data_IF_212198386415
#
_entry.id   IF_212198386415
#
_cell.length_a   1.000
_cell.length_b   1.000
_cell.length_c   1.000
_cell.angle_alpha   90.00
_cell.angle_beta   90.00
_cell.angle_gamma   90.00
#
_symmetry.space_group_name_H-M   'P 1'
#
loop_
_entity.id
_entity.type
_entity.pdbx_description
1 polymer ?
#
# COMPACT_ATOMS: atom_id res chain seq x y z
N UNK A 1 26.39 8.23 1.21
CA UNK A 1 25.34 7.40 1.54
C UNK A 1 24.28 8.03 2.62
N UNK A 2 23.33 8.04 2.27
CA UNK A 2 22.02 8.55 3.53
C UNK A 2 21.06 7.28 3.80
N UNK A 3 20.56 6.49 4.49
CA UNK A 3 19.64 5.56 4.40
C UNK A 3 18.78 5.80 5.39
N UNK A 4 17.43 5.96 5.56
CA UNK A 4 16.57 5.51 6.55
C UNK A 4 15.59 4.45 6.88
N UNK A 5 16.21 3.71 7.76
CA UNK A 5 14.90 2.60 8.37
C UNK A 5 14.56 2.59 8.92
N UNK A 6 12.82 2.44 9.18
CA UNK A 6 12.03 2.73 10.10
C UNK A 6 10.83 1.22 10.32
N UNK A 7 10.65 0.89 11.01
CA UNK A 7 10.13 -0.50 10.72
C UNK A 7 8.81 0.32 11.99
N UNK A 8 7.62 -0.41 12.30
CA UNK A 8 6.41 -0.09 13.19
C UNK A 8 5.42 -1.95 13.16
N UNK A 9 5.93 -1.74 14.95
CA UNK A 9 4.48 -2.83 15.40
C UNK A 9 3.63 -2.67 15.90
N UNK A 10 2.39 -2.60 15.18
CA UNK A 10 0.92 -1.86 14.97
C UNK A 10 0.15 -3.03 15.97
N UNK A 11 0.08 -3.99 15.68
CA UNK A 11 -0.79 -5.53 16.18
C UNK A 11 -0.73 -5.88 17.26
N UNK A 12 0.54 -5.95 18.14
CA UNK A 12 1.36 -6.09 19.29
C UNK A 12 2.67 -5.69 19.26
N UNK A 13 2.56 -5.03 20.64
CA UNK A 13 4.34 -4.72 21.11
C UNK A 13 5.09 -5.79 20.90
N UNK A 14 6.50 -5.26 20.46
CA UNK A 14 7.42 -6.59 20.38
C UNK A 14 7.77 -6.63 22.26
N UNK A 15 7.63 -8.11 22.29
CA UNK A 15 8.36 -8.84 23.40
C UNK A 15 9.74 -8.20 23.84
N UNK A 16 10.43 -8.62 25.31
CA UNK A 16 11.87 -8.46 25.15
C UNK A 16 12.60 -9.02 24.61
N UNK A 17 12.45 -10.27 24.23
CA UNK A 17 13.59 -11.56 23.51
C UNK A 17 13.16 -10.74 22.36
N UNK A 18 12.43 -10.32 21.51
CA UNK A 18 12.23 -9.65 20.42
C UNK A 18 13.16 -8.42 20.50
N UNK A 19 13.14 -7.71 21.28
CA UNK A 19 13.83 -6.96 21.15
C UNK A 19 15.28 -6.72 21.13
N UNK A 20 15.57 -7.87 21.98
CA UNK A 20 16.83 -8.00 22.09
C UNK A 20 17.42 -8.94 20.71
N UNK A 21 16.60 -9.23 20.07
CA UNK A 21 16.78 -10.68 18.63
C UNK A 21 17.57 -9.18 17.44
N UNK A 22 16.48 -7.93 17.77
CA UNK A 22 16.58 -7.05 16.99
C UNK A 22 18.14 -5.33 16.95
N UNK A 23 18.28 -6.23 18.89
CA UNK A 23 19.38 -5.10 18.92
C UNK A 23 20.69 -6.22 18.28
N UNK A 24 20.45 -7.51 17.80
CA UNK A 24 21.75 -8.14 17.59
C UNK A 24 22.19 -7.81 16.30
N UNK A 25 20.63 -7.59 15.53
CA UNK A 25 21.13 -7.34 13.98
C UNK A 25 21.63 -5.81 14.16
N UNK A 26 21.10 -4.77 14.97
CA UNK A 26 21.80 -3.83 14.68
C UNK A 26 21.89 -2.90 16.14
N UNK A 27 23.34 -2.93 16.52
CA UNK A 27 23.54 -2.05 17.84
C UNK A 27 23.20 -0.58 17.43
N UNK A 28 22.86 -0.35 16.41
CA UNK A 28 23.17 1.36 16.56
C UNK A 28 21.37 1.67 16.54
N UNK A 29 20.49 0.91 15.84
CA UNK A 29 19.13 1.12 15.94
C UNK A 29 18.67 1.44 17.07
N UNK A 30 17.53 2.63 16.98
CA UNK A 30 16.77 2.94 18.23
C UNK A 30 15.22 1.70 18.19
N UNK A 31 15.47 1.33 19.01
CA UNK A 31 14.47 0.30 19.35
C UNK A 31 13.30 0.40 20.61
N UNK A 32 11.92 0.21 20.32
CA UNK A 32 10.95 0.16 21.52
C UNK A 32 10.30 -1.15 20.98
N UNK A 33 8.84 -0.76 22.04
CA UNK A 33 8.12 -1.96 22.31
C UNK A 33 7.28 -1.46 20.60
N UNK A 34 7.37 -0.63 20.45
CA UNK A 34 6.47 -0.46 18.74
C UNK A 34 7.29 -0.31 17.44
N UNK A 35 8.50 -0.31 17.60
CA UNK A 35 9.46 0.87 16.83
C UNK A 35 10.80 -0.07 16.35
N UNK A 36 11.34 0.20 15.44
CA UNK A 36 12.40 -0.14 14.79
C UNK A 36 13.25 0.98 14.16
N UNK A 37 14.24 1.97 14.24
CA UNK A 37 14.27 3.03 13.47
C UNK A 37 15.78 3.23 13.44
N UNK A 38 16.58 3.55 12.40
CA UNK A 38 18.15 2.89 12.02
C UNK A 38 18.33 4.12 10.83
N UNK A 39 19.09 4.90 10.74
CA UNK A 39 20.04 5.66 9.68
C UNK A 39 21.87 5.14 9.77
N UNK A 40 22.22 5.30 8.26
CA UNK A 40 23.02 4.73 7.89
C UNK A 40 23.97 6.07 7.21
N UNK A 41 25.15 6.16 7.37
CA UNK A 41 25.79 7.15 6.79
C UNK A 41 26.85 6.53 5.22
N UNK A 42 27.03 4.99 6.11
CA UNK A 42 28.00 3.81 5.28
C UNK A 42 27.81 2.70 5.68
N UNK A 43 27.73 1.61 4.72
CA UNK A 43 26.83 0.20 5.07
C UNK A 43 25.83 0.41 4.91
N UNK A 44 25.04 -0.99 4.98
CA UNK A 44 23.55 -1.27 5.40
C UNK A 44 23.34 -2.03 6.43
N UNK A 45 21.76 -2.36 6.52
CA UNK A 45 20.73 -3.22 7.86
C UNK A 45 21.51 -4.49 7.36
N UNK A 46 22.07 -5.21 8.67
CA UNK A 46 22.54 -6.05 8.54
C UNK A 46 21.27 -7.67 8.36
N UNK A 47 20.25 -7.34 8.58
CA UNK A 47 19.22 -7.70 8.68
C UNK A 47 18.47 -7.85 7.26
N UNK A 48 17.85 -8.58 6.89
CA UNK A 48 16.92 -8.49 6.14
C UNK A 48 15.09 -8.23 6.08
N UNK A 49 14.81 -6.62 5.72
CA UNK A 49 13.74 -5.93 5.80
C UNK A 49 12.50 -6.73 5.67
N UNK A 50 12.57 -7.61 4.62
CA UNK A 50 11.47 -8.62 4.06
C UNK A 50 11.05 -9.18 5.32
N UNK A 51 12.14 -10.42 5.82
CA UNK A 51 12.08 -10.90 7.51
C UNK A 51 11.39 -10.54 8.28
N UNK A 52 12.12 -9.47 8.63
CA UNK A 52 12.01 -8.47 9.64
C UNK A 52 10.43 -8.20 9.69
N UNK A 53 9.82 -7.76 8.75
CA UNK A 53 8.49 -7.46 8.77
C UNK A 53 7.65 -8.55 8.82
N UNK A 54 7.68 -9.72 8.18
CA UNK A 54 7.23 -10.82 8.18
C UNK A 54 6.76 -11.44 10.01
N UNK A 55 7.87 -11.29 10.44
CA UNK A 55 8.41 -12.02 11.62
C UNK A 55 7.78 -10.75 13.09
N UNK A 56 8.17 -9.77 13.08
CA UNK A 56 8.22 -8.64 13.91
C UNK A 56 7.38 -6.99 14.04
N UNK A 57 7.50 -6.85 12.57
CA UNK A 57 7.01 -5.41 12.32
C UNK A 57 4.97 -5.97 11.88
N UNK A 58 4.76 -4.55 11.15
CA UNK A 58 3.09 -4.72 10.64
C UNK A 58 3.78 -4.04 9.57
N UNK A 59 4.26 -2.39 9.60
CA UNK A 59 4.88 -1.65 8.43
C UNK A 59 6.46 -1.52 8.76
N UNK A 60 7.17 -1.27 7.06
CA UNK A 60 8.56 -1.12 7.27
C UNK A 60 8.66 -0.08 5.78
N UNK A 61 9.42 1.13 6.20
CA UNK A 61 9.72 2.34 5.42
C UNK A 61 11.53 2.07 5.19
N UNK A 62 11.62 2.71 3.71
CA UNK A 62 12.88 2.21 3.72
C UNK A 62 13.10 3.75 2.25
N UNK A 63 14.28 4.84 2.86
CA UNK A 63 14.19 5.95 1.61
C UNK A 63 16.08 6.28 1.96
N UNK A 64 16.66 6.23 0.56
CA UNK A 64 17.85 6.55 0.85
C UNK A 64 18.20 7.83 -0.34
N UNK A 65 19.09 8.91 -0.19
CA UNK A 65 19.43 9.84 -1.02
C UNK A 65 19.90 9.72 -2.15
N UNK A 66 19.81 8.32 -2.29
CA UNK A 66 19.75 8.34 -4.25
C UNK A 66 18.80 7.74 -4.97
N UNK A 67 17.66 7.95 -4.14
CA UNK A 67 16.48 7.82 -4.87
C UNK A 67 15.28 7.14 -4.78
N UNK A 68 15.85 5.80 -3.98
CA UNK A 68 15.15 4.57 -3.33
C UNK A 68 13.86 4.95 -2.17
N UNK A 69 12.70 4.61 -2.74
CA UNK A 69 11.78 4.74 -1.41
C UNK A 69 11.03 3.65 -1.58
N UNK A 70 10.72 2.89 -0.26
CA UNK A 70 9.99 1.52 -0.23
C UNK A 70 9.36 1.40 1.23
N UNK A 71 8.12 1.21 0.64
CA UNK A 71 7.12 0.73 1.47
C UNK A 71 7.08 -0.72 1.98
N UNK A 72 6.86 -1.34 2.95
CA UNK A 72 6.35 -2.58 3.24
C UNK A 72 5.37 -2.57 3.83
N UNK A 73 3.90 -2.95 3.77
CA UNK A 73 2.75 -3.12 4.44
C UNK A 73 2.18 -4.75 4.85
N UNK A 74 2.30 -5.12 5.79
CA UNK A 74 1.69 -6.11 6.92
C UNK A 74 0.60 -6.37 6.74
N UNK A 75 -0.86 -7.10 6.38
CA UNK A 75 -2.13 -7.18 6.37
C UNK A 75 -2.57 -8.58 6.90
N UNK A 76 -3.72 -9.25 7.84
CA UNK A 76 -4.06 -10.04 8.07
C UNK A 76 -4.71 -10.50 6.42
N UNK A 77 -4.58 -12.17 6.46
CA UNK A 77 -5.12 -12.64 5.35
C UNK A 77 -6.55 -12.57 4.88
N UNK A 78 -7.36 -12.36 5.81
CA UNK A 78 -8.93 -12.32 6.03
C UNK A 78 -9.27 -11.13 5.87
N UNK A 79 -8.11 -9.97 5.57
CA UNK A 79 -8.51 -8.66 5.40
C UNK A 79 -8.20 -8.25 4.01
N UNK A 80 -7.11 -8.91 3.84
CA UNK A 80 -6.73 -8.71 2.33
C UNK A 80 -6.24 -10.03 1.42
N UNK A 81 -6.90 -10.67 0.61
CA UNK A 81 -6.41 -11.79 0.06
C UNK A 81 -5.48 -11.68 -1.57
N UNK A 82 -4.30 -12.42 -1.21
CA UNK A 82 -3.37 -12.15 -1.85
C UNK A 82 -4.01 -12.27 -3.30
N UNK A 83 -4.68 -13.05 -3.86
CA UNK A 83 -5.52 -13.05 -5.48
C UNK A 83 -6.10 -11.86 -5.60
N UNK A 84 -6.58 -10.92 -4.88
CA UNK A 84 -6.85 -9.62 -5.05
C UNK A 84 -5.89 -8.63 -5.57
N UNK A 85 -4.68 -8.63 -4.69
CA UNK A 85 -3.08 -7.57 -4.78
C UNK A 85 -2.77 -8.20 -6.04
N UNK A 86 -2.89 -9.54 -6.38
CA UNK A 86 -1.70 -10.03 -7.39
C UNK A 86 -2.02 -9.10 -8.92
N UNK A 87 -2.89 -8.32 -9.50
CA UNK A 87 -3.37 -7.64 -10.76
C UNK A 87 -2.41 -6.61 -10.62
N UNK A 88 -2.19 -6.08 -9.38
CA UNK A 88 -1.86 -5.07 -9.12
C UNK A 88 0.07 -5.02 -9.10
N UNK A 89 0.54 -6.40 -9.15
CA UNK A 89 2.21 -6.31 -9.03
C UNK A 89 2.28 -6.49 -10.57
N UNK A 90 3.47 -5.51 -10.49
CA UNK A 90 4.46 -5.32 -11.80
C UNK A 90 5.89 -4.93 -11.35
N UNK A 91 6.59 -5.98 -12.01
CA UNK A 91 7.91 -6.78 -11.15
C UNK A 91 8.54 -6.35 -10.49
N UNK A 92 9.39 -5.39 -10.10
CA UNK A 92 10.22 -5.78 -8.71
C UNK A 92 9.56 -4.35 -7.37
N UNK A 93 8.48 -3.22 -8.50
CA UNK A 93 8.17 -2.16 -8.29
C UNK A 93 6.62 -2.24 -6.87
N UNK A 94 6.34 -3.19 -7.76
CA UNK A 94 4.95 -3.88 -6.69
C UNK A 94 4.95 -5.28 -6.59
N UNK A 95 5.32 -5.81 -5.82
CA UNK A 95 5.35 -7.18 -5.10
C UNK A 95 4.16 -7.78 -4.09
N UNK A 96 3.84 -8.50 -4.15
CA UNK A 96 3.71 -9.59 -2.60
C UNK A 96 3.38 -10.58 -2.75
N UNK A 97 3.32 -10.75 -1.30
CA UNK A 97 3.52 -12.46 -0.64
C UNK A 97 2.72 -12.89 0.30
N UNK A 98 2.58 -14.11 0.30
CA UNK A 98 1.75 -14.56 1.96
C UNK A 98 2.51 -15.49 2.84
N UNK A 99 2.43 -14.99 4.17
CA UNK A 99 2.75 -15.96 4.74
C UNK A 99 1.63 -16.90 5.27
N UNK A 100 1.58 -17.33 6.77
CA UNK A 100 0.53 -18.70 6.54
C UNK A 100 -0.98 -17.67 7.21
N UNK A 101 -0.50 -16.73 7.68
CA UNK A 101 -1.68 -16.20 8.59
C UNK A 101 -1.88 -14.44 7.86
N UNK A 102 -0.80 -13.86 7.05
CA UNK A 102 -0.46 -12.46 6.66
C UNK A 102 -0.46 -12.25 4.76
N UNK A 103 -0.53 -11.38 4.47
CA UNK A 103 -0.25 -10.75 2.94
C UNK A 103 0.88 -9.65 3.17
N UNK A 104 1.69 -9.75 2.61
CA UNK A 104 3.14 -8.41 2.60
C UNK A 104 3.21 -7.80 1.26
N UNK A 105 2.44 -6.65 1.09
CA UNK A 105 3.03 -5.61 -0.13
C UNK A 105 4.29 -5.22 -0.02
N UNK A 106 5.15 -4.75 -1.16
CA UNK A 106 6.90 -4.49 -1.16
C UNK A 106 6.06 -3.60 -2.20
N UNK A 107 6.16 -2.29 -1.81
CA UNK A 107 6.33 -1.30 -2.61
C UNK A 107 7.52 -0.37 -3.25
N UNK A 108 8.11 -0.25 -4.25
CA UNK A 108 9.28 0.35 -4.14
C UNK A 108 9.11 1.36 -5.24
N UNK A 109 9.24 2.70 -5.36
CA UNK A 109 9.88 3.24 -6.06
C UNK A 109 11.46 4.44 -6.21
N UNK A 110 12.11 4.00 -7.51
CA UNK A 110 13.66 4.42 -8.02
C UNK A 110 13.26 5.55 -8.68
N UNK A 111 14.43 6.29 -7.96
CA UNK A 111 14.44 7.50 -9.35
C UNK A 111 16.01 7.93 -9.46
N UNK A 112 16.84 7.78 -10.49
CA UNK A 112 18.04 8.01 -10.54
C UNK A 112 18.32 9.52 -10.26
N UNK A 113 17.88 10.47 -10.64
CA UNK A 113 17.98 12.03 -10.08
C UNK A 113 18.87 12.20 -8.51
N UNK A 114 17.92 11.29 -7.53
CA UNK A 114 18.09 11.32 -6.32
C UNK A 114 18.32 12.68 -5.79
N UNK A 115 17.30 13.06 -5.12
CA UNK A 115 17.05 14.06 -3.77
C UNK A 115 17.30 14.11 -2.41
N UNK A 116 17.27 14.88 -1.73
CA UNK A 116 17.42 14.66 -0.41
C UNK A 116 16.10 14.85 0.01
N UNK A 117 15.62 13.99 1.08
CA UNK A 117 14.24 13.54 1.31
C UNK A 117 14.15 14.36 2.63
N UNK A 118 13.81 15.59 2.77
CA UNK A 118 13.42 15.96 3.85
C UNK A 118 12.34 15.00 4.58
N UNK A 119 12.17 15.14 6.12
CA UNK A 119 11.09 14.53 6.97
C UNK A 119 10.72 13.32 6.53
N UNK A 120 11.50 12.01 6.08
CA UNK A 120 11.17 10.68 5.46
C UNK A 120 10.74 10.06 7.32
N UNK A 121 11.69 10.41 8.25
CA UNK A 121 11.03 9.83 9.61
C UNK A 121 9.25 10.24 10.05
N UNK A 122 9.21 11.20 9.22
CA UNK A 122 7.51 11.46 9.33
C UNK A 122 6.34 10.97 8.37
N UNK A 123 7.15 9.86 7.12
CA UNK A 123 6.71 9.56 6.43
C UNK A 123 5.29 8.23 6.65
N UNK A 124 6.34 7.09 7.90
CA UNK A 124 5.73 6.05 7.42
C UNK A 124 4.37 6.52 8.63
N UNK A 125 4.51 7.19 9.61
CA UNK A 125 3.24 7.75 10.35
C UNK A 125 2.51 8.13 9.33
N UNK A 126 2.06 8.80 8.81
CA UNK A 126 1.29 9.18 7.44
C UNK A 126 1.20 7.79 6.64
N UNK A 127 1.50 7.38 6.53
CA UNK A 127 1.21 6.24 5.57
C UNK A 127 0.55 5.19 6.64
N UNK A 128 0.71 4.48 7.61
CA UNK A 128 0.39 3.47 8.21
C UNK A 128 -1.41 3.65 8.21
N UNK A 129 -1.90 4.55 7.40
CA UNK A 129 -3.39 4.79 7.04
C UNK A 129 -3.92 3.74 6.71
N UNK A 130 -3.20 3.51 5.73
CA UNK A 130 -2.96 2.36 4.13
C UNK A 130 -3.50 1.35 4.57
N UNK A 131 -3.03 0.35 5.88
CA UNK A 131 -3.35 -0.43 6.47
C UNK A 131 -4.44 -0.74 6.47
N UNK A 132 -5.31 0.11 7.06
CA UNK A 132 -6.91 0.15 7.52
C UNK A 132 -7.96 0.35 6.26
N UNK A 133 -7.26 1.13 4.84
CA UNK A 133 -7.78 1.67 4.28
C UNK A 133 -8.04 0.27 3.33
N UNK A 134 -6.65 -0.35 2.76
CA UNK A 134 -6.47 -2.19 2.15
C UNK A 134 -7.78 -2.94 3.25
N UNK A 135 -7.67 -2.75 4.42
CA UNK A 135 -8.46 -3.91 5.08
C UNK A 135 -9.84 -3.75 4.90
N UNK A 136 -10.10 -2.69 4.59
CA UNK A 136 -11.64 -2.16 4.19
C UNK A 136 -11.89 -2.47 3.17
N UNK A 137 -11.15 -2.92 2.55
CA UNK A 137 -11.31 -3.33 0.66
C UNK A 137 -11.29 -1.87 -0.43
N UNK A 138 -10.46 -0.96 0.43
CA UNK A 138 -10.54 0.29 -0.57
C UNK A 138 -8.80 -0.64 -1.00
N UNK A 139 -8.76 -0.17 -2.49
CA UNK A 139 -8.05 -0.71 -3.59
C UNK A 139 -6.87 0.41 -4.07
N UNK A 140 -7.51 1.68 -3.90
CA UNK A 140 -6.49 2.63 -4.54
C UNK A 140 -5.06 2.57 -3.98
N UNK A 141 -4.66 2.52 -2.66
CA UNK A 141 -3.11 2.23 -2.57
C UNK A 141 -2.35 1.24 -3.37
N UNK A 142 -2.98 0.24 -3.89
CA UNK A 142 -2.71 -0.77 -4.82
C UNK A 142 -2.51 -0.75 -6.19
N UNK A 143 -3.61 0.25 -6.61
CA UNK A 143 -3.75 0.94 -7.96
C UNK A 143 -2.99 2.04 -8.06
N UNK A 144 -2.20 2.88 -7.14
CA UNK A 144 -1.67 4.01 -7.02
C UNK A 144 0.13 3.32 -7.41
N UNK A 145 0.35 2.20 -6.30
CA UNK A 145 1.48 1.49 -6.73
C UNK A 145 1.75 1.18 -8.09
N UNK A 146 0.81 0.53 -8.81
CA UNK A 146 0.84 -0.14 -10.16
C UNK A 146 0.98 1.29 -11.18
N UNK A 147 0.60 2.51 -10.50
CA UNK A 147 0.63 3.69 -11.67
C UNK A 147 2.30 3.93 -11.92
N UNK A 148 2.97 3.93 -10.48
CA UNK A 148 4.13 4.42 -9.94
C UNK A 148 4.97 3.15 -10.99
N UNK A 149 4.83 2.48 -10.54
CA UNK A 149 5.60 1.04 -11.07
C UNK A 149 5.62 0.93 -12.93
N UNK A 150 4.56 1.49 -13.39
CA UNK A 150 4.18 1.83 -15.37
C UNK A 150 4.95 2.97 -15.40
N UNK A 151 5.08 4.16 -14.23
CA UNK A 151 6.01 5.34 -15.06
C UNK A 151 7.20 4.62 -14.81
N UNK A 152 8.28 4.11 -14.35
CA UNK A 152 8.74 3.78 -13.91
C UNK A 152 9.60 2.45 -15.32
N UNK A 153 8.93 1.66 -15.53
CA UNK A 153 8.87 0.99 -16.48
C UNK A 153 8.36 1.16 -18.02
N UNK A 154 8.24 2.25 -18.15
CA UNK A 154 8.03 3.30 -19.53
C UNK A 154 9.40 3.78 -19.55
N UNK A 155 10.24 3.91 -18.78
CA UNK A 155 11.51 4.53 -18.39
C UNK A 155 13.01 3.45 -19.04
N UNK A 156 12.49 2.03 -18.52
CA UNK A 156 13.26 0.91 -19.33
C UNK A 156 13.74 0.89 -20.42
N UNK A 157 15.20 0.74 -21.17
CA UNK A 157 14.84 0.87 -22.09
C UNK A 157 15.01 -0.90 -23.22
N UNK A 158 14.80 -1.43 -22.15
CA UNK A 158 14.92 -3.13 -22.36
C UNK A 158 13.63 -3.43 -22.94
N UNK A 159 12.30 -3.25 -22.33
CA UNK A 159 10.72 -3.46 -22.41
C UNK A 159 10.18 -3.20 -23.32
N UNK A 160 10.18 -2.59 -24.10
CA UNK A 160 9.23 -1.95 -25.46
C UNK A 160 7.97 -2.52 -25.74
N UNK A 161 8.34 -3.84 -25.53
CA UNK A 161 7.13 -4.89 -26.38
C UNK A 161 6.04 -5.25 -25.18
N UNK A 162 6.66 -5.23 -24.01
CA UNK A 162 5.16 -6.19 -22.86
C UNK A 162 4.46 -5.10 -22.44
N UNK A 163 4.86 -3.88 -22.23
CA UNK A 163 3.93 -3.17 -21.63
C UNK A 163 2.83 -2.44 -22.78
N UNK A 164 3.38 -2.53 -24.05
CA UNK A 164 1.86 -2.18 -25.14
C UNK A 164 0.88 -2.77 -24.81
N UNK A 165 1.10 -4.52 -24.28
CA UNK A 165 -0.12 -5.44 -24.66
C UNK A 165 -0.35 -6.02 -22.91
N UNK A 166 0.42 -5.42 -21.87
CA UNK A 166 -0.25 -5.16 -20.49
C UNK A 166 -1.51 -4.66 -20.32
N UNK A 167 -2.38 -5.40 -19.82
CA UNK A 167 -3.84 -5.41 -19.72
C UNK A 167 -4.02 -3.88 -18.22
N UNK A 168 -4.73 -2.71 -18.20
CA UNK A 168 -4.24 -2.21 -17.23
C UNK A 168 -5.04 -2.64 -15.55
N UNK A 169 -5.18 -2.84 -14.76
CA UNK A 169 -5.62 -3.59 -13.15
C UNK A 169 -6.81 -3.45 -13.46
N UNK A 170 -7.94 -3.61 -12.46
CA UNK A 170 -9.10 -3.20 -12.13
C UNK A 170 -8.92 -1.53 -11.40
N UNK A 171 -9.70 -0.81 -12.19
CA UNK A 171 -9.89 0.56 -11.79
C UNK A 171 -10.49 0.35 -10.87
N UNK A 172 -9.99 1.15 -9.33
CA UNK A 172 -10.73 1.34 -7.87
C UNK A 172 -11.34 2.77 -8.48
N UNK A 173 -12.86 2.50 -7.52
CA UNK A 173 -13.37 3.58 -7.45
C UNK A 173 -12.90 5.06 -6.65
N UNK A 174 -13.24 5.91 -6.85
CA UNK A 174 -12.52 7.60 -6.34
C UNK A 174 -11.39 7.58 -6.42
N UNK A 175 -10.69 7.64 -7.56
CA UNK A 175 -9.47 8.13 -8.03
C UNK A 175 -9.12 9.78 -7.73
N UNK A 176 -10.65 10.31 -8.28
CA UNK A 176 -10.46 11.75 -7.90
C UNK A 176 -10.90 12.05 -6.69
N UNK A 177 -11.06 11.44 -5.31
CA UNK A 177 -10.90 11.93 -4.11
C UNK A 177 -9.77 11.04 -3.21
N UNK A 178 -8.80 11.40 -3.58
CA UNK A 178 -7.76 10.54 -2.93
C UNK A 178 -7.51 11.23 -0.75
N UNK A 179 -7.77 9.78 -0.34
CA UNK A 179 -7.37 10.32 1.20
C UNK A 179 -6.38 11.03 1.36
N UNK A 180 -6.01 11.78 2.88
CA UNK A 180 -5.11 12.26 3.32
C UNK A 180 -3.28 11.09 3.11
N UNK A 181 -3.38 9.72 3.89
CA UNK A 181 -2.96 8.60 3.33
C UNK A 181 -2.71 8.67 2.17
N UNK A 182 -3.40 8.14 1.25
CA UNK A 182 -3.13 8.43 -0.45
C UNK A 182 -2.63 8.97 -0.77
N UNK A 183 -3.09 10.72 -0.74
CA UNK A 183 -1.90 11.60 -1.30
C UNK A 183 -0.20 11.57 -0.91
N UNK A 184 -0.18 11.21 0.55
CA UNK A 184 1.15 10.36 1.03
C UNK A 184 1.97 9.58 0.23
N UNK A 185 0.78 8.23 -0.01
CA UNK A 185 1.85 7.52 -1.24
C UNK A 185 1.57 7.98 -2.32
N UNK A 186 0.77 8.87 -2.84
CA UNK A 186 0.95 9.20 -4.53
C UNK A 186 2.59 9.98 -4.34
N UNK A 187 2.74 10.78 -3.70
CA UNK A 187 4.38 11.89 -3.32
C UNK A 187 5.01 10.76 -2.87
N UNK A 188 5.31 9.79 -2.02
CA UNK A 188 6.04 8.49 -1.39
C UNK A 188 6.63 8.40 -2.89
N UNK A 189 5.81 8.14 -3.98
CA UNK A 189 5.94 6.80 -4.82
C UNK A 189 6.17 7.63 -5.87
N UNK A 190 5.87 9.09 -6.08
CA UNK A 190 6.73 9.97 -7.15
C UNK A 190 5.36 9.95 -8.22
N UNK A 191 4.42 9.58 -7.90
CA UNK A 191 3.43 9.29 -9.15
C UNK A 191 2.97 10.90 -9.82
N UNK A 192 3.23 10.92 -11.01
CA UNK A 192 3.14 12.22 -12.31
C UNK A 192 1.71 12.43 -12.11
N UNK A 193 1.25 13.62 -11.73
CA UNK A 193 -0.02 14.34 -11.60
C UNK A 193 -0.95 13.87 -13.10
N UNK A 194 -0.27 14.11 -14.13
CA UNK A 194 -1.17 13.87 -15.62
C UNK A 194 -1.11 12.39 -15.70
N UNK A 195 -0.42 11.45 -15.15
CA UNK A 195 -0.84 10.15 -15.03
C UNK A 195 -1.66 10.18 -14.30
N UNK A 196 -2.10 10.32 -13.11
CA UNK A 196 -3.20 10.42 -11.89
C UNK A 196 -4.24 10.77 -12.75
N UNK A 197 -4.46 12.13 -12.91
CA UNK A 197 -5.56 12.23 -13.79
C UNK A 197 -6.07 11.73 -14.99
N UNK A 198 -4.94 11.35 -15.96
CA UNK A 198 -5.49 10.00 -16.75
C UNK A 198 -6.21 8.63 -16.50
N UNK A 199 -5.26 8.15 -15.09
CA UNK A 199 -5.82 7.39 -14.26
C UNK A 199 -7.81 7.84 -13.93
N UNK A 200 -7.73 8.63 -13.61
CA UNK A 200 -9.00 9.17 -12.40
C UNK A 200 -10.56 8.98 -13.74
N UNK A 201 -9.80 9.62 -15.24
CA UNK A 201 -11.14 9.32 -15.97
C UNK A 201 -11.69 8.43 -15.94
N UNK A 202 -11.08 6.90 -16.14
CA UNK A 202 -11.70 5.78 -16.03
C UNK A 202 -12.55 5.76 -14.45
N UNK A 203 -12.12 5.82 -13.61
CA UNK A 203 -12.10 5.97 -12.28
C UNK A 203 -14.19 5.89 -11.87
N UNK A 204 -14.51 5.02 -11.84
CA UNK A 204 -15.76 5.31 -11.27
C UNK A 204 -16.08 5.98 -10.22
N UNK A 205 -17.20 6.87 -10.01
CA UNK A 205 -17.16 7.73 -8.76
C UNK A 205 -17.38 6.93 -7.62
N UNK A 206 -16.56 7.27 -6.46
CA UNK A 206 -16.43 5.90 -5.62
C UNK A 206 -18.55 6.32 -4.67
N UNK A 207 -18.33 5.03 -4.43
CA UNK A 207 -20.18 5.42 -3.52
C UNK A 207 -19.89 6.40 -2.35
N UNK A 208 -20.98 7.52 -2.40
CA UNK A 208 -20.80 8.10 -1.41
C UNK A 208 -20.17 8.02 -0.02
N UNK A 209 -19.70 7.86 0.73
CA UNK A 209 -18.73 7.29 2.11
C UNK A 209 -20.12 7.25 2.52
N UNK A 210 -20.30 5.97 2.98
CA UNK A 210 -21.18 6.28 4.24
C UNK A 210 -21.14 6.61 5.49
N UNK A 211 -21.93 7.50 5.70
CA UNK A 211 -21.44 7.85 7.07
C UNK A 211 -21.53 6.47 8.38
N UNK A 212 -21.01 7.08 8.71
CA UNK A 212 -21.28 5.42 10.13
C UNK A 212 -21.95 4.57 9.82
N UNK A 213 -21.25 3.45 9.81
CA UNK A 213 -22.38 2.42 9.22
C UNK A 213 -23.77 2.16 10.12
N UNK A 214 -25.05 2.70 9.71
CA UNK A 214 -26.18 2.17 10.62
C UNK A 214 -26.59 1.31 10.91
N UNK A 215 -27.16 0.93 11.76
CA UNK A 215 -27.86 -0.36 12.58
C UNK A 215 -28.32 -0.84 11.55
N UNK A 216 -29.42 -0.35 10.71
CA UNK A 216 -30.21 -0.50 9.36
C UNK A 216 -29.27 -1.42 8.38
N UNK A 217 -28.35 -0.91 8.55
CA UNK A 217 -27.58 -1.60 7.47
C UNK A 217 -26.80 -2.71 7.68
N UNK A 218 -26.05 -2.84 8.70
CA UNK A 218 -25.79 -3.57 9.74
C UNK A 218 -26.52 -4.88 10.28
N UNK A 219 -27.53 -4.89 10.64
CA UNK A 219 -28.14 -5.74 11.44
C UNK A 219 -28.60 -7.04 10.41
N UNK A 220 -29.08 -7.00 9.33
CA UNK A 220 -29.51 -8.02 8.36
C UNK A 220 -28.19 -8.34 7.78
N UNK A 221 -26.98 -8.26 7.70
CA UNK A 221 -26.07 -8.87 7.16
C UNK A 221 -24.99 -9.81 8.34
N UNK A 222 -25.40 -9.23 9.39
CA UNK A 222 -24.77 -9.67 10.88
C UNK A 222 -25.65 -10.99 11.04
N UNK A 223 -27.13 -10.88 11.02
CA UNK A 223 -28.31 -11.88 11.14
C UNK A 223 -28.16 -13.09 10.02
N UNK A 224 -27.28 -12.52 8.79
CA UNK A 224 -27.07 -13.85 7.51
C UNK A 224 -25.83 -14.80 8.23
N UNK A 225 -24.73 -13.76 9.14
CA UNK A 225 -23.54 -14.82 9.32
C UNK A 225 -23.81 -15.56 10.33
N UNK A 226 -23.22 -16.87 9.70
CA UNK A 226 -22.98 -18.22 10.81
C UNK A 226 -23.38 -17.53 12.35
N UNK A 227 -23.74 -18.58 12.96
CA UNK A 227 -23.38 -19.25 14.79
C UNK A 227 -21.85 -19.26 15.31
N UNK A 228 -21.30 -19.31 14.16
CA UNK A 228 -19.59 -20.16 14.29
C UNK A 228 -18.90 -19.10 13.90
N UNK A 229 -19.43 -17.68 13.40
CA UNK A 229 -18.26 -16.92 13.02
C UNK A 229 -18.87 -15.93 14.34
N UNK A 230 -20.05 -15.37 14.29
CA UNK A 230 -20.34 -14.77 15.48
C UNK A 230 -19.60 -14.64 16.75
N UNK A 231 -19.57 -16.22 16.84
CA UNK A 231 -18.86 -16.82 18.30
C UNK A 231 -17.71 -16.87 18.35
N UNK A 232 -16.97 -16.99 17.29
CA UNK A 232 -15.41 -16.60 17.07
C UNK A 232 -15.27 -14.89 16.92
N UNK A 233 -16.00 -13.82 16.84
CA UNK A 233 -15.54 -12.43 16.85
C UNK A 233 -16.49 -11.86 18.25
N UNK A 234 -16.94 -12.82 18.86
CA UNK A 234 -17.78 -12.17 20.14
C UNK A 234 -16.19 -12.43 21.05
N UNK A 235 -16.00 -14.28 20.56
CA UNK A 235 -15.01 -14.31 21.86
C UNK A 235 -13.42 -13.88 21.27
N UNK A 236 -13.01 -13.22 20.39
CA UNK A 236 -11.51 -12.18 19.79
C UNK A 236 -12.49 -11.28 20.71
N UNK A 237 -12.78 -10.70 20.90
CA UNK A 237 -13.48 -9.36 21.49
C UNK A 237 -13.55 -9.61 22.38
N UNK A 238 -13.48 -10.83 23.52
CA UNK A 238 -13.65 -11.05 24.62
C UNK A 238 -12.42 -11.07 25.13
N UNK A 239 -11.26 -12.02 24.49
CA UNK A 239 -9.79 -12.06 24.75
C UNK A 239 -8.79 -11.05 24.98
N UNK A 240 -9.33 -9.34 24.66
CA UNK A 240 -8.58 -8.34 24.28
C UNK A 240 -9.35 -7.57 23.38
N UNK A 241 -8.63 -6.06 23.16
CA UNK A 241 -8.53 -5.30 22.05
C UNK A 241 -7.52 -5.95 20.77
N UNK A 242 -8.15 -6.36 19.90
CA UNK A 242 -7.55 -6.79 18.08
C UNK A 242 -7.76 -5.42 17.71
N UNK A 243 -6.32 -4.46 17.19
CA UNK A 243 -6.16 -3.50 15.84
C UNK A 243 -7.14 -4.28 15.06
N UNK A 244 -7.50 -3.39 14.15
CA UNK A 244 -8.41 -3.53 13.19
C UNK A 244 -9.46 -4.61 13.50
N UNK A 245 -9.98 -5.01 14.44
CA UNK A 245 -10.94 -6.71 14.26
C UNK A 245 -11.96 -5.55 13.95
N UNK A 246 -12.49 -3.86 14.20
CA UNK A 246 -13.93 -3.48 13.46
C UNK A 246 -13.88 -3.89 12.27
N UNK A 247 -12.33 -3.05 11.21
CA UNK A 247 -12.23 -2.75 9.95
C UNK A 247 -12.62 -4.78 9.48
N UNK A 248 -11.78 -5.54 9.40
CA UNK A 248 -12.28 -6.36 9.10
C UNK A 248 -13.18 -7.16 9.00
N UNK A 249 -14.32 -6.65 10.09
CA UNK A 249 -15.89 -7.67 10.65
C UNK A 249 -16.79 -6.64 9.78
N UNK A 250 -16.10 -4.70 9.33
CA UNK A 250 -17.00 -4.02 7.88
C UNK A 250 -16.53 -4.52 7.09
N UNK A 251 -15.38 -5.03 6.88
CA UNK A 251 -14.87 -5.57 4.89
C UNK A 251 -16.05 -6.77 5.15
N UNK A 252 -15.73 -7.61 6.11
CA UNK A 252 -16.93 -8.97 5.78
C UNK A 252 -18.10 -8.69 5.26
N UNK A 253 -18.58 -7.38 6.06
CA UNK A 253 -20.40 -7.13 6.07
C UNK A 253 -20.30 -7.06 5.16
N UNK A 254 -19.77 -5.53 4.03
CA UNK A 254 -19.55 -5.41 2.96
C UNK A 254 -19.52 -6.08 2.12
N UNK A 255 -19.00 -7.33 2.33
CA UNK A 255 -18.85 -8.41 1.10
C UNK A 255 -17.26 -7.65 0.26
N UNK A 256 -16.69 -8.29 -0.61
CA UNK A 256 -15.62 -8.25 -1.34
C UNK A 256 -15.70 -7.82 -2.47
N UNK A 257 -16.44 -6.71 -2.70
CA UNK A 257 -16.52 -6.12 -4.32
C UNK A 257 -15.31 -5.83 -5.10
N UNK A 258 -14.66 -7.09 -5.28
CA UNK A 258 -13.40 -7.06 -6.30
C UNK A 258 -13.91 -6.28 -7.37
N UNK A 259 -13.30 -5.18 -7.63
CA UNK A 259 -13.60 -4.94 -9.41
C UNK A 259 -13.57 -5.83 -10.12
N UNK A 260 -14.29 -6.30 -10.48
CA UNK A 260 -13.49 -7.98 -11.56
C UNK A 260 -12.84 -7.09 -13.18
N UNK A 261 -12.21 -8.12 -13.36
CA UNK A 261 -12.34 -8.49 -15.12
C UNK A 261 -13.29 -7.72 -15.87
N UNK A 262 -13.13 -6.47 -16.00
CA UNK A 262 -14.38 -6.59 -17.62
C UNK A 262 -13.73 -6.20 -18.46
N UNK A 263 -14.02 -6.91 -19.28
CA UNK A 263 -13.67 -6.99 -20.95
C UNK A 263 -13.41 -5.82 -21.82
N UNK A 264 -12.19 -5.76 -22.15
CA UNK A 264 -11.98 -4.44 -23.12
C UNK A 264 -11.58 -3.27 -21.76
N UNK A 265 -10.38 -3.61 -21.44
CA UNK A 265 -9.95 -2.90 -20.63
C UNK A 265 -8.90 -1.94 -21.39
N UNK A 266 -8.88 -0.71 -21.30
CA UNK A 266 -7.37 -0.38 -21.50
C UNK A 266 -6.46 -1.34 -21.30
N UNK A 267 -5.32 -0.78 -22.53
CA UNK A 267 -3.67 -1.50 -22.10
C UNK A 267 -2.90 -0.21 -21.18
N UNK A 268 -1.72 -0.31 -20.67
CA UNK A 268 -0.89 0.45 -19.75
C UNK A 268 -0.56 1.19 -21.17
N UNK A 269 -0.14 1.14 -22.19
CA UNK A 269 0.49 2.06 -23.42
C UNK A 269 -0.51 3.09 -23.61
N UNK A 270 -2.18 3.11 -23.53
CA UNK A 270 -2.95 3.52 -23.84
C UNK A 270 -3.12 4.64 -22.60
N UNK A 271 -3.18 4.26 -21.10
CA UNK A 271 -3.00 4.84 -20.34
C UNK A 271 -1.75 6.20 -20.49
N UNK A 272 -0.81 5.82 -20.64
CA UNK A 272 0.74 6.32 -20.96
C UNK A 272 0.08 7.81 -21.80
N UNK A 273 -0.18 7.02 -23.20
CA UNK A 273 -0.64 8.08 -24.20
C UNK A 273 -1.46 9.30 -23.75
N UNK A 274 -2.52 8.79 -22.69
CA UNK A 274 -3.59 9.50 -22.47
C UNK A 274 -3.18 10.76 -21.45
N UNK A 275 -1.65 10.45 -20.62
CA UNK A 275 -1.02 11.00 -19.79
C UNK A 275 0.16 11.93 -20.25
N UNK A 276 0.42 11.53 -21.27
CA UNK A 276 1.03 12.15 -22.60
C UNK A 276 0.43 13.84 -22.81
N UNK A 277 -0.76 13.29 -23.79
CA UNK A 277 -1.30 14.06 -24.09
C UNK A 277 -1.78 15.59 -23.52
N UNK A 278 -2.40 14.76 -21.91
CA UNK A 278 -2.58 15.99 -20.81
C UNK A 278 -1.71 17.07 -20.43
N UNK A 279 0.08 15.97 -20.32
CA UNK A 279 0.82 16.79 -20.07
C UNK A 279 1.33 18.00 -21.35
N UNK A 280 1.15 17.59 -22.66
CA UNK A 280 1.49 18.51 -23.29
C UNK A 280 0.58 19.77 -23.56
N UNK A 281 -1.07 19.08 -23.27
CA UNK A 281 -1.67 20.41 -23.28
C UNK A 281 -1.72 21.26 -22.17
N UNK A 282 -1.17 20.65 -21.00
CA UNK A 282 -1.03 21.72 -19.62
C UNK A 282 0.57 22.55 -20.31
N UNK A 283 1.11 22.05 -20.43
CA UNK A 283 2.49 22.82 -21.22
C UNK A 283 2.45 23.66 -22.02
N UNK A 284 1.44 23.46 -22.85
CA UNK A 284 0.54 24.79 -24.13
C UNK A 284 0.23 25.76 -23.23
N UNK A 285 -0.36 25.88 -22.02
CA UNK A 285 -1.90 26.40 -21.70
C UNK A 285 -0.98 27.54 -20.37
N UNK A 286 0.45 26.62 -19.92
CA UNK A 286 0.63 27.30 -18.55
C UNK A 286 2.06 28.70 -19.17
N UNK A 287 2.13 28.38 -20.71
CA UNK A 287 3.33 29.41 -21.58
C UNK A 287 2.70 30.68 -21.88
N UNK A 288 0.87 30.46 -22.13
CA UNK A 288 0.07 31.96 -22.78
C UNK A 288 0.11 32.51 -20.67
#
# INVERSE_FOLDING_TARGET
MYQYYEFQALDRPLNREEQERLRAISTRARITATSFTNTYHWGDLSGNPRRMTERYFDAHLYVTNWGTHRLILRLPKRALALPTVKPYCLDHHVDAWATRTHVLLDLTSDDEGGDWVEGAEDSLTALIGLRDELASGDLRPLYLAWLSALAAWELEDDEEEEYQTCPEPPVPSGLDELTGPQRTLADFLRIDDDLLTAAAQASPTAPRKPARPTKKELAPLIADMSQKEKDSLLLRLALGPEPGLRTELLHRLRGADAPAPAPGRRSAAQLLDTAHTLRTERRRHGRT
#
